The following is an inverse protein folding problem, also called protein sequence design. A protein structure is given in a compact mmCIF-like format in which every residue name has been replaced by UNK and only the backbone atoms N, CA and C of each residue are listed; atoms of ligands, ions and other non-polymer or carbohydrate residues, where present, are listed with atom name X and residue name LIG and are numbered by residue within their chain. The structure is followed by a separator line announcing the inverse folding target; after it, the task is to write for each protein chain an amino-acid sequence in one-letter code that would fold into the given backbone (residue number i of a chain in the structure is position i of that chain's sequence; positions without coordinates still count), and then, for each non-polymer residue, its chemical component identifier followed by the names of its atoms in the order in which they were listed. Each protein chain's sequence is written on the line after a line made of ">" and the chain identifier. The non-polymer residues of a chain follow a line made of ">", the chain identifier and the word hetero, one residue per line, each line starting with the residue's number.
data_IF_365543314584
#
_entry.id   IF_365543314584
#
_cell.length_a   1.000
_cell.length_b   1.000
_cell.length_c   1.000
_cell.angle_alpha   90.00
_cell.angle_beta   90.00
_cell.angle_gamma   90.00
#
_symmetry.space_group_name_H-M   'P 1'
#
loop_
_entity.id
_entity.type
_entity.pdbx_description
1 polymer ?
#
# COMPACT_ATOMS: atom_id res chain seq x y z
N UNK A 1 -8.14 -17.18 36.67
CA UNK A 1 -9.26 -16.18 36.95
C UNK A 1 -8.60 -15.00 36.06
N UNK A 2 -8.86 -14.05 35.28
CA UNK A 2 -9.09 -13.35 34.33
C UNK A 2 -8.74 -11.86 35.27
N UNK A 3 -8.12 -10.59 35.27
CA UNK A 3 -8.53 -9.42 33.99
C UNK A 3 -7.36 -8.71 34.01
N UNK A 4 -6.25 -8.22 33.65
CA UNK A 4 -7.09 -7.28 32.18
C UNK A 4 -5.53 -6.88 31.36
N UNK A 5 -6.36 -6.24 30.25
CA UNK A 5 -5.26 -5.85 28.81
C UNK A 5 -4.62 -4.80 29.20
N UNK A 6 -3.06 -4.69 28.79
CA UNK A 6 -2.95 -3.66 28.41
C UNK A 6 -1.42 -4.09 27.04
N UNK A 7 -1.86 -3.77 26.11
CA UNK A 7 -1.21 -3.92 24.35
C UNK A 7 0.18 -3.65 25.11
N UNK A 8 1.16 -4.62 24.85
CA UNK A 8 2.53 -4.41 25.21
C UNK A 8 3.04 -3.61 24.33
N UNK A 9 2.91 -2.00 24.67
CA UNK A 9 4.58 -0.97 24.42
C UNK A 9 5.65 -1.67 25.37
N UNK A 10 6.48 -2.51 24.31
CA UNK A 10 8.19 -2.40 24.18
C UNK A 10 8.14 -3.89 23.56
N UNK A 11 9.27 -3.97 22.44
CA UNK A 11 10.66 -4.83 22.66
C UNK A 11 11.27 -4.59 21.20
N UNK A 12 12.04 -4.24 21.25
CA UNK A 12 12.84 -4.50 19.85
C UNK A 12 13.29 -5.97 19.20
N UNK A 13 12.55 -6.08 18.56
CA UNK A 13 12.54 -7.16 17.69
C UNK A 13 11.56 -6.56 16.65
N UNK A 14 11.99 -5.60 15.59
CA UNK A 14 11.99 -5.87 14.45
C UNK A 14 12.52 -6.62 13.22
N UNK A 15 11.89 -7.28 13.07
CA UNK A 15 12.51 -9.07 12.12
C UNK A 15 13.00 -8.36 11.17
N UNK A 16 14.19 -9.13 11.49
CA UNK A 16 15.04 -9.22 9.81
C UNK A 16 15.32 -10.60 9.95
N UNK A 17 14.55 -10.83 8.86
CA UNK A 17 14.71 -12.16 8.00
C UNK A 17 13.95 -12.17 6.89
N UNK A 18 14.60 -12.04 5.71
CA UNK A 18 14.11 -11.78 4.21
C UNK A 18 13.51 -13.22 3.36
N UNK A 19 12.47 -12.56 2.92
CA UNK A 19 12.33 -13.29 1.70
C UNK A 19 10.74 -13.91 0.92
N UNK A 20 9.86 -12.94 1.65
CA UNK A 20 8.98 -12.50 1.09
C UNK A 20 8.75 -10.85 1.32
N UNK A 21 8.61 -10.21 0.06
CA UNK A 21 8.03 -8.91 -0.03
C UNK A 21 6.56 -9.15 0.06
N UNK A 22 6.52 -8.95 1.97
CA UNK A 22 5.25 -8.86 1.97
C UNK A 22 4.84 -7.53 2.03
N UNK A 23 4.52 -6.96 0.95
CA UNK A 23 4.08 -5.69 0.43
C UNK A 23 3.09 -5.18 1.63
N UNK A 24 3.22 -3.90 2.79
CA UNK A 24 2.65 -3.55 3.33
C UNK A 24 1.34 -2.92 2.90
N UNK A 25 0.50 -3.36 2.06
CA UNK A 25 -0.35 -2.46 0.86
C UNK A 25 -1.27 -1.03 1.88
N UNK A 26 -2.00 -1.25 3.16
CA UNK A 26 -2.61 -0.31 3.65
C UNK A 26 -1.35 0.80 4.31
N UNK A 27 -0.01 0.89 4.82
CA UNK A 27 0.89 1.50 4.80
C UNK A 27 1.68 2.46 4.17
N UNK A 28 1.66 1.21 2.79
CA UNK A 28 2.12 2.25 1.38
C UNK A 28 1.45 2.65 0.54
N UNK A 29 -0.29 2.51 0.64
CA UNK A 29 -1.08 3.41 0.18
C UNK A 29 -1.41 4.22 1.04
N UNK A 30 -1.49 5.05 2.35
CA UNK A 30 -1.54 5.77 2.81
C UNK A 30 -0.66 6.45 2.87
N UNK A 31 0.78 6.45 2.38
CA UNK A 31 1.78 6.65 1.83
C UNK A 31 1.36 7.60 -0.07
N UNK A 32 1.07 6.38 -0.47
CA UNK A 32 1.01 7.24 -1.76
C UNK A 32 -0.32 8.29 -1.95
N UNK A 33 -1.48 8.21 -1.30
CA UNK A 33 -2.46 8.94 -1.00
C UNK A 33 -2.74 9.93 0.08
N UNK A 34 -1.88 10.58 0.81
CA UNK A 34 -1.66 11.66 1.66
C UNK A 34 -1.57 12.98 1.11
N UNK A 35 -1.47 13.05 -0.24
CA UNK A 35 -1.16 14.70 -0.52
C UNK A 35 -2.17 14.64 -1.35
N UNK A 36 -3.21 13.38 -1.82
CA UNK A 36 -4.58 13.66 -2.41
C UNK A 36 -5.80 14.01 -1.76
N UNK A 37 -6.52 15.45 -2.90
CA UNK A 37 -7.91 15.77 -1.96
C UNK A 37 -9.08 14.46 -2.37
N UNK A 38 -8.74 13.60 -2.91
CA UNK A 38 -9.91 12.40 -3.40
C UNK A 38 -9.13 11.33 -2.28
N UNK A 39 -9.17 11.41 -1.08
CA UNK A 39 -8.24 10.59 -0.32
C UNK A 39 -8.89 8.76 -0.54
N UNK A 40 -10.22 9.04 -0.21
CA UNK A 40 -11.47 8.02 0.06
C UNK A 40 -11.17 6.63 -1.10
N UNK A 41 -11.24 7.07 -2.47
CA UNK A 41 -11.24 6.40 -4.04
C UNK A 41 -9.66 5.86 -3.92
N UNK A 42 -8.51 7.28 -3.61
CA UNK A 42 -7.49 6.43 -4.10
C UNK A 42 -6.68 5.50 -3.47
N UNK A 43 -7.00 5.56 -1.67
CA UNK A 43 -7.33 4.47 -1.10
C UNK A 43 -7.70 3.15 -1.23
N UNK A 44 -8.97 3.12 -2.23
CA UNK A 44 -9.43 2.06 -2.18
C UNK A 44 -8.76 1.12 -3.55
N UNK A 45 -8.78 2.27 -4.82
CA UNK A 45 -7.94 2.14 -6.11
C UNK A 45 -6.49 1.21 -5.48
N UNK A 46 -5.49 1.82 -4.96
CA UNK A 46 -4.45 1.58 -4.58
C UNK A 46 -4.30 0.62 -3.41
N UNK A 47 -5.46 0.04 -2.28
CA UNK A 47 -4.84 -1.08 -2.36
C UNK A 47 -5.63 -2.70 -2.99
N UNK A 48 -6.44 -1.93 -3.73
CA UNK A 48 -7.21 -3.24 -4.98
C UNK A 48 -5.61 -3.47 -5.90
N UNK A 49 -4.84 -2.55 -6.69
CA UNK A 49 -3.68 -2.67 -7.35
C UNK A 49 -2.71 -3.30 -7.02
N UNK A 50 -2.26 -2.66 -5.36
CA UNK A 50 -1.25 -3.53 -4.62
C UNK A 50 -1.61 -4.62 -4.49
N UNK A 51 -2.66 -5.33 -3.81
CA UNK A 51 -3.25 -6.73 -3.51
C UNK A 51 -2.89 -7.32 -4.48
N UNK A 52 -3.39 -7.17 -6.11
CA UNK A 52 -2.57 -7.88 -7.25
C UNK A 52 -1.19 -7.79 -7.99
N UNK A 53 -0.76 -6.60 -7.83
CA UNK A 53 0.65 -6.25 -8.26
C UNK A 53 1.63 -6.42 -7.00
N UNK A 54 1.40 -6.39 -5.79
CA UNK A 54 2.22 -6.32 -4.80
C UNK A 54 3.56 -5.55 -5.25
N UNK A 55 3.31 -4.43 -5.15
CA UNK A 55 3.81 -3.15 -5.53
C UNK A 55 2.86 -2.39 -5.41
N UNK A 56 3.61 -1.18 -4.52
CA UNK A 56 3.31 0.26 -4.39
C UNK A 56 4.20 1.42 -5.19
N UNK A 57 4.43 2.05 -6.21
CA UNK A 57 5.39 3.32 -6.75
C UNK A 57 5.74 4.13 -5.07
N UNK A 58 6.90 4.41 -5.25
CA UNK A 58 7.04 5.87 -4.61
C UNK A 58 7.01 6.98 -4.75
N UNK A 59 6.88 7.85 -3.96
CA UNK A 59 6.17 9.57 -3.74
C UNK A 59 4.81 9.23 -4.17
N UNK A 60 4.04 10.47 -3.81
CA UNK A 60 2.79 10.66 -3.99
C UNK A 60 1.87 10.16 -4.99
N UNK A 61 2.76 10.94 -6.36
CA UNK A 61 2.39 11.35 -7.52
C UNK A 61 3.48 10.30 -8.48
N UNK A 62 3.33 9.93 -9.51
CA UNK A 62 4.53 9.51 -10.96
C UNK A 62 5.38 8.40 -10.36
N UNK A 63 5.95 7.90 -11.16
CA UNK A 63 7.00 6.27 -10.57
C UNK A 63 6.47 5.53 -10.68
N UNK A 64 5.47 5.85 -12.17
CA UNK A 64 4.28 4.26 -11.88
C UNK A 64 5.67 3.08 -13.11
N UNK A 65 6.39 3.48 -13.65
CA UNK A 65 6.82 2.75 -14.34
C UNK A 65 8.14 1.42 -13.67
N UNK A 66 8.24 1.98 -12.33
CA UNK A 66 8.87 1.30 -11.32
C UNK A 66 8.41 0.22 -10.38
N UNK A 67 7.19 0.10 -10.79
CA UNK A 67 5.48 -1.14 -10.81
C UNK A 67 5.11 -1.75 -12.04
N UNK A 68 5.67 -2.19 -13.02
CA UNK A 68 4.86 -2.33 -14.12
C UNK A 68 3.53 -3.31 -14.04
N UNK A 69 3.42 -3.63 -13.27
CA UNK A 69 1.81 -3.81 -13.08
C UNK A 69 1.28 -3.15 -12.76
N UNK A 70 1.37 -2.16 -11.77
CA UNK A 70 0.52 -1.05 -11.20
C UNK A 70 0.42 -0.30 -12.23
N UNK A 71 1.22 0.11 -13.39
CA UNK A 71 0.91 1.23 -14.09
C UNK A 71 0.29 0.78 -15.34
N UNK A 72 0.17 -0.90 -15.33
CA UNK A 72 -0.28 -1.15 -17.23
C UNK A 72 -1.73 -1.18 -16.34
N UNK A 73 -2.23 -1.37 -15.41
CA UNK A 73 -3.96 -1.47 -14.51
C UNK A 73 -4.45 -0.15 -15.92
N UNK A 74 -5.33 -0.50 -16.53
CA UNK A 74 -6.40 0.89 -17.12
C UNK A 74 -8.17 -0.14 -16.91
N UNK A 75 -8.73 1.55 -17.29
CA UNK A 75 -9.92 1.43 -17.38
C UNK A 75 -10.38 0.41 -18.40
N UNK A 76 -11.47 0.47 -18.61
CA UNK A 76 -12.45 0.29 -19.71
C UNK A 76 -12.00 1.12 -20.69
N UNK A 77 -12.04 2.84 -20.34
CA UNK A 77 -11.65 3.79 -21.44
C UNK A 77 -10.32 4.09 -21.82
N UNK A 78 -9.00 3.36 -21.40
CA UNK A 78 -8.07 3.04 -21.14
C UNK A 78 -7.26 3.94 -20.25
N UNK A 79 -8.04 4.56 -19.73
CA UNK A 79 -6.93 6.26 -18.51
C UNK A 79 -6.81 4.44 -17.16
N UNK A 80 -5.72 5.21 -16.61
CA UNK A 80 -4.96 4.77 -15.98
C UNK A 80 -6.21 4.74 -14.54
N UNK A 81 -6.03 3.40 -13.83
CA UNK A 81 -6.94 2.99 -12.99
C UNK A 81 -5.87 2.86 -11.80
N UNK A 82 -4.67 2.58 -11.31
CA UNK A 82 -4.42 2.65 -10.22
C UNK A 82 -3.74 4.51 -10.15
N UNK A 83 -4.04 4.48 -8.50
CA UNK A 83 -3.42 6.10 -8.15
C UNK A 83 -1.70 6.68 -8.91
#
# INVERSE_FOLDING_TARGET
>A
MNKEATCMTTRANMEVEVSRVTVKCPSQCSRRCSQTQYHKPCMFFCQKCCRTCLCVPPGYYGNKAVCPCYNNWKTKEGGPKCP
#
